data_IF_534413436938
#
_entry.id   IF_534413436938
#
_cell.length_a   1.000
_cell.length_b   1.000
_cell.length_c   1.000
_cell.angle_alpha   90.00
_cell.angle_beta   90.00
_cell.angle_gamma   90.00
#
_symmetry.space_group_name_H-M   'P 1'
#
loop_
_entity.id
_entity.type
_entity.pdbx_description
1 polymer ?
#
# COMPACT_ATOMS: atom_id res chain seq x y z
N UNK A 1 18.00 -8.62 -5.34
CA UNK A 1 19.00 -9.92 -5.49
C UNK A 1 20.17 -9.19 -6.32
N UNK A 2 20.14 -8.55 -6.91
CA UNK A 2 21.18 -7.46 -8.07
C UNK A 2 22.15 -6.93 -7.39
N UNK A 3 22.87 -7.32 -6.51
CA UNK A 3 23.72 -6.76 -5.65
C UNK A 3 25.10 -7.21 -5.90
N UNK A 4 26.03 -6.25 -6.71
CA UNK A 4 27.39 -6.99 -7.43
C UNK A 4 27.78 -7.66 -6.02
N UNK A 5 28.40 -8.76 -6.27
CA UNK A 5 29.29 -9.80 -5.32
C UNK A 5 30.71 -8.79 -4.68
N UNK A 6 31.17 -8.38 -5.43
CA UNK A 6 32.10 -7.17 -4.68
C UNK A 6 31.69 -7.09 -3.32
N UNK A 7 30.17 -6.42 -3.28
CA UNK A 7 30.20 -5.47 -2.19
C UNK A 7 29.33 -6.87 -1.16
N UNK A 8 29.26 -7.49 -1.43
CA UNK A 8 29.35 -9.01 -0.31
C UNK A 8 30.31 -9.50 0.43
N UNK A 9 31.53 -9.07 0.15
CA UNK A 9 32.36 -9.61 0.37
C UNK A 9 32.83 -8.85 1.96
N UNK A 10 33.91 -9.79 3.18
CA UNK A 10 33.73 -9.16 4.23
C UNK A 10 34.57 -7.97 4.39
N UNK A 11 33.83 -6.76 4.77
CA UNK A 11 34.25 -5.83 4.84
C UNK A 11 33.46 -4.40 4.71
N UNK A 12 32.20 -5.00 3.98
CA UNK A 12 31.40 -4.38 3.30
C UNK A 12 29.97 -4.13 3.99
N UNK A 13 28.76 -4.89 3.00
CA UNK A 13 28.15 -5.56 3.20
C UNK A 13 28.28 -6.88 4.08
N UNK A 14 28.51 -6.68 5.57
CA UNK A 14 28.40 -8.37 6.21
C UNK A 14 27.09 -8.66 6.43
N UNK A 15 26.21 -7.88 6.98
CA UNK A 15 24.80 -8.24 7.34
C UNK A 15 23.85 -8.34 6.10
N UNK A 16 23.25 -9.41 5.75
CA UNK A 16 22.00 -9.42 5.10
C UNK A 16 20.48 -9.14 6.03
N UNK A 17 19.38 -8.24 5.43
CA UNK A 17 18.60 -8.51 6.73
C UNK A 17 16.85 -8.56 5.65
N UNK A 18 16.59 -9.38 6.03
CA UNK A 18 15.40 -10.18 4.95
C UNK A 18 14.21 -8.85 5.43
N UNK A 19 13.15 -8.09 4.64
CA UNK A 19 12.28 -7.40 4.79
C UNK A 19 10.90 -8.04 4.31
N UNK A 20 10.41 -9.14 4.87
CA UNK A 20 9.10 -9.65 4.02
C UNK A 20 7.90 -8.82 3.54
N UNK A 21 7.18 -8.87 2.69
CA UNK A 21 5.96 -7.97 2.92
C UNK A 21 5.43 -8.10 3.79
N UNK A 22 4.48 -7.40 3.74
CA UNK A 22 3.59 -6.56 5.45
C UNK A 22 2.57 -7.59 4.93
N UNK A 23 2.37 -8.68 6.80
CA UNK A 23 1.48 -9.43 6.70
C UNK A 23 0.24 -8.49 7.21
N UNK A 24 -1.33 -9.09 7.29
CA UNK A 24 -2.31 -8.75 7.71
C UNK A 24 -2.05 -7.63 8.81
N UNK A 25 -1.99 -7.88 10.18
CA UNK A 25 -2.03 -7.04 11.29
C UNK A 25 -0.56 -5.65 10.63
N UNK A 26 0.47 -6.00 10.42
CA UNK A 26 1.18 -4.98 9.54
C UNK A 26 0.51 -4.30 8.55
N UNK A 27 0.02 -4.47 7.47
CA UNK A 27 -0.97 -3.44 6.66
C UNK A 27 -2.28 -3.18 7.32
N UNK A 28 -2.80 -3.68 8.56
CA UNK A 28 -3.90 -2.84 9.34
C UNK A 28 -3.40 -1.60 10.01
N UNK A 29 -1.64 -1.56 10.50
CA UNK A 29 -1.19 -0.42 11.18
C UNK A 29 -0.38 0.13 10.35
N UNK A 30 -0.28 -0.02 9.29
CA UNK A 30 0.18 0.66 8.04
C UNK A 30 -0.83 1.54 8.08
N UNK A 31 -2.03 1.41 7.56
CA UNK A 31 -3.50 1.85 6.81
C UNK A 31 -4.14 3.11 8.54
N UNK A 32 -4.03 2.48 9.60
CA UNK A 32 -3.79 3.19 11.00
C UNK A 32 -3.07 4.49 10.81
N UNK A 33 -2.00 4.47 10.85
CA UNK A 33 -0.63 5.26 10.62
C UNK A 33 -1.06 6.21 9.61
N UNK A 34 -1.48 5.84 7.98
CA UNK A 34 -1.25 6.59 6.85
C UNK A 34 -2.71 7.44 7.25
N UNK A 35 -4.42 6.74 7.79
CA UNK A 35 -5.13 7.31 7.56
C UNK A 35 -5.74 8.44 8.53
N UNK A 36 -4.58 8.78 9.61
CA UNK A 36 -4.47 9.26 10.85
C UNK A 36 -5.00 10.53 10.54
N UNK A 37 -4.56 11.42 9.46
CA UNK A 37 -4.70 12.77 9.18
C UNK A 37 -5.44 12.84 8.03
N UNK A 38 -6.00 11.93 7.76
CA UNK A 38 -7.08 11.85 5.80
C UNK A 38 -8.40 12.21 6.70
N UNK A 39 -9.38 13.27 6.22
CA UNK A 39 -10.09 13.17 5.88
C UNK A 39 -11.24 12.06 5.75
N UNK A 40 -11.67 11.10 6.20
CA UNK A 40 -12.42 10.26 5.85
C UNK A 40 -13.76 9.57 6.98
N UNK A 41 -14.84 8.76 6.24
CA UNK A 41 -15.78 8.57 7.12
C UNK A 41 -16.16 7.42 6.92
N UNK A 42 -16.39 6.66 7.85
CA UNK A 42 -16.89 5.63 7.56
C UNK A 42 -16.20 4.07 7.21
N UNK A 43 -14.62 4.45 7.31
CA UNK A 43 -13.62 3.69 6.83
C UNK A 43 -13.29 2.24 7.69
N UNK A 44 -13.69 1.24 6.94
CA UNK A 44 -13.21 0.05 8.27
C UNK A 44 -11.86 -0.38 8.11
N UNK A 45 -11.12 -0.08 8.73
CA UNK A 45 -9.77 -0.49 8.32
C UNK A 45 -9.26 -1.87 8.38
N UNK A 46 -10.15 -2.73 9.31
CA UNK A 46 -9.91 -4.03 9.42
C UNK A 46 -9.98 -5.21 7.85
N UNK A 47 -11.46 -4.04 7.22
CA UNK A 47 -12.19 -4.74 5.94
C UNK A 47 -11.11 -4.28 4.79
N UNK A 48 -10.20 -3.03 5.21
CA UNK A 48 -9.65 -2.39 3.71
C UNK A 48 -7.94 -3.53 4.11
N UNK A 49 -7.57 -3.47 5.55
CA UNK A 49 -6.64 -4.50 5.43
C UNK A 49 -6.46 -5.89 5.33
N UNK A 50 -7.89 -6.68 4.97
CA UNK A 50 -8.18 -7.49 4.26
C UNK A 50 -8.14 -7.54 2.69
N UNK A 51 -8.75 -6.33 2.39
CA UNK A 51 -9.14 -6.36 0.93
C UNK A 51 -7.14 -6.22 0.32
N UNK A 52 -6.41 -5.58 1.08
CA UNK A 52 -5.24 -5.32 0.63
C UNK A 52 -3.88 -6.65 0.45
N UNK A 53 -4.62 -7.54 0.33
CA UNK A 53 -3.32 -9.21 0.27
C UNK A 53 -2.12 -8.84 -0.61
N UNK A 54 -1.47 -9.18 -0.01
CA UNK A 54 -0.02 -8.93 -0.12
C UNK A 54 0.44 -7.01 -1.01
N UNK A 55 -0.14 -6.34 -0.43
CA UNK A 55 0.20 -4.93 -0.87
C UNK A 55 1.38 -4.37 -0.21
N UNK A 56 2.13 -3.84 -0.38
CA UNK A 56 3.56 -3.00 0.02
C UNK A 56 3.09 -1.89 0.76
N UNK A 57 3.81 -1.01 1.90
CA UNK A 57 3.24 0.02 2.34
C UNK A 57 2.77 0.89 1.52
N UNK A 58 3.86 0.93 -0.30
CA UNK A 58 3.97 2.19 -1.34
C UNK A 58 2.59 1.81 -1.68
N UNK A 59 1.55 0.54 -2.25
CA UNK A 59 0.76 -0.05 -2.60
C UNK A 59 -0.30 0.83 -1.62
N UNK A 60 -0.27 0.73 -0.62
CA UNK A 60 -1.36 1.08 0.24
C UNK A 60 -1.42 2.94 0.47
N UNK A 61 -0.36 3.57 0.18
CA UNK A 61 -0.10 5.29 -0.46
C UNK A 61 -1.33 4.89 -1.03
N UNK A 62 -0.85 4.45 -2.15
CA UNK A 62 -1.33 4.37 -3.96
C UNK A 62 -2.82 4.25 -3.57
N UNK A 63 -3.70 3.19 -3.27
CA UNK A 63 -4.86 3.23 -3.05
C UNK A 63 -4.89 4.45 -2.02
N UNK A 64 -4.56 4.91 -1.10
CA UNK A 64 -5.23 6.24 0.03
C UNK A 64 -5.01 7.60 -1.24
N UNK A 65 -4.03 7.65 -2.61
CA UNK A 65 -3.81 8.60 -3.10
C UNK A 65 -5.02 8.34 -4.44
N UNK A 66 -5.21 7.73 -4.59
CA UNK A 66 -6.25 7.03 -5.51
C UNK A 66 -7.90 7.45 -4.97
N UNK A 67 -8.12 7.37 -3.92
CA UNK A 67 -9.65 7.33 -2.92
C UNK A 67 -9.61 8.72 -2.77
N UNK A 68 -8.35 9.78 -2.50
CA UNK A 68 -8.46 10.95 -2.76
C UNK A 68 -8.97 11.54 -4.00
N UNK A 69 -8.23 11.63 -4.76
CA UNK A 69 -8.85 11.96 -6.35
C UNK A 69 -9.80 11.80 -6.62
N UNK A 70 -10.34 10.35 -6.22
CA UNK A 70 -12.04 9.85 -6.58
C UNK A 70 -12.59 10.96 -5.91
N UNK A 71 -12.42 11.60 -4.56
CA UNK A 71 -13.38 12.12 -3.58
C UNK A 71 -13.02 13.73 -4.24
N UNK A 72 -11.69 14.31 -4.41
CA UNK A 72 -11.50 15.97 -5.53
C UNK A 72 -12.71 16.04 -7.01
N UNK A 73 -12.42 14.43 -7.55
CA UNK A 73 -13.24 14.51 -8.66
C UNK A 73 -14.79 14.86 -8.74
N UNK A 74 -15.37 13.96 -7.22
CA UNK A 74 -16.42 14.48 -7.18
C UNK A 74 -16.77 15.48 -6.95
N UNK A 75 -15.92 16.05 -6.10
CA UNK A 75 -16.24 17.93 -6.03
C UNK A 75 -16.08 18.45 -7.30
N UNK A 76 -15.07 18.68 -8.06
CA UNK A 76 -15.27 19.29 -9.09
C UNK A 76 -16.29 19.09 -10.18
N UNK A 77 -16.90 17.99 -10.24
CA UNK A 77 -17.82 17.72 -10.75
C UNK A 77 -19.41 18.29 -10.49
N UNK A 78 -19.34 18.64 -9.47
CA UNK A 78 -20.17 19.63 -8.86
C UNK A 78 -21.07 18.58 -7.36
N UNK A 79 -20.57 18.15 -7.01
CA UNK A 79 -20.77 17.37 -5.02
C UNK A 79 -20.14 18.43 -4.24
N UNK A 80 -20.75 18.66 -2.78
CA UNK A 80 -20.36 19.65 -2.13
C UNK A 80 -18.84 18.91 -1.84
N UNK A 81 -18.00 19.95 -1.17
CA UNK A 81 -16.84 19.25 -0.01
C UNK A 81 -16.97 18.46 1.17
N UNK A 82 -16.33 16.67 1.22
CA UNK A 82 -16.98 15.80 1.48
C UNK A 82 -15.42 15.17 1.96
N UNK A 83 -15.47 14.10 2.98
CA UNK A 83 -14.45 13.60 3.12
C UNK A 83 -14.13 12.35 2.51
N UNK A 84 -13.26 11.57 2.54
CA UNK A 84 -13.20 10.84 1.68
C UNK A 84 -13.83 9.55 2.07
N UNK A 85 -15.30 8.62 1.67
CA UNK A 85 -16.47 7.35 1.76
C UNK A 85 -15.53 6.14 1.20
N UNK A 86 -16.37 5.28 1.49
CA UNK A 86 -15.83 3.65 1.15
C UNK A 86 -15.94 3.20 -0.40
N UNK A 87 -16.66 4.04 -0.90
CA UNK A 87 -16.67 3.97 -2.18
C UNK A 87 -15.63 4.69 -2.94
N UNK A 88 -14.83 5.25 -2.28
CA UNK A 88 -13.63 5.84 -2.95
C UNK A 88 -12.78 4.58 -3.26
N UNK A 89 -12.58 3.98 -1.69
CA UNK A 89 -11.90 2.90 -1.48
C UNK A 89 -12.14 1.61 -2.82
N UNK A 90 -13.60 1.60 -2.93
CA UNK A 90 -13.74 0.36 -3.61
C UNK A 90 -13.12 1.13 -5.26
N UNK A 91 -13.31 2.08 -5.69
CA UNK A 91 -13.04 2.27 -7.03
C UNK A 91 -11.13 2.24 -6.76
N UNK A 92 -10.58 2.65 -5.73
CA UNK A 92 -9.26 2.95 -5.78
C UNK A 92 -8.66 1.03 -5.96
N UNK A 93 -9.51 0.13 -5.15
CA UNK A 93 -8.95 -1.15 -5.27
C UNK A 93 -8.99 -1.84 -6.74
N UNK A 94 -10.21 -1.76 -7.20
CA UNK A 94 -10.72 -1.60 -8.55
C UNK A 94 -9.46 -1.60 -9.54
N UNK A 95 -8.80 -0.24 -9.23
CA UNK A 95 -7.78 0.37 -9.97
C UNK A 95 -6.47 -0.28 -9.77
N UNK A 96 -6.50 -1.11 -8.76
CA UNK A 96 -4.84 -0.85 -8.13
C UNK A 96 -4.30 -2.41 -8.19
N UNK A 97 -3.03 -3.24 -8.27
CA UNK A 97 -2.63 -4.32 -8.15
C UNK A 97 -1.61 -4.57 -7.23
N UNK A 98 -1.30 -5.37 -6.45
CA UNK A 98 -0.26 -5.21 -5.35
C UNK A 98 1.19 -5.53 -6.01
N UNK A 99 2.11 -4.50 -5.85
CA UNK A 99 3.49 -4.69 -6.27
C UNK A 99 4.50 -5.96 -5.59
N UNK A 100 4.28 -6.28 -4.93
CA UNK A 100 4.84 -7.58 -4.18
C UNK A 100 4.84 -8.81 -4.85
N UNK A 101 3.51 -9.32 -5.59
CA UNK A 101 3.39 -9.89 -6.22
C UNK A 101 4.27 -10.62 -7.56
N UNK A 102 4.73 -9.77 -8.57
CA UNK A 102 5.65 -9.72 -8.99
C UNK A 102 7.09 -9.69 -8.49
N UNK A 103 7.72 -8.96 -7.02
CA UNK A 103 8.84 -9.29 -6.68
C UNK A 103 8.46 -10.82 -6.13
N UNK A 104 7.49 -11.41 -5.69
CA UNK A 104 8.06 -12.54 -4.98
C UNK A 104 7.61 -13.67 -5.78
N UNK A 105 7.57 -14.05 -7.30
CA UNK A 105 7.44 -14.41 -8.71
C UNK A 105 9.08 -14.34 -9.00
N UNK A 106 9.54 -13.73 -8.61
CA UNK A 106 11.46 -13.29 -9.12
C UNK A 106 12.11 -13.69 -7.80
N UNK A 107 11.71 -13.66 -6.61
CA UNK A 107 12.35 -14.31 -5.65
C UNK A 107 12.26 -16.02 -5.51
N UNK A 108 10.86 -16.12 -5.87
CA UNK A 108 11.40 -18.19 -6.42
C UNK A 108 11.84 -18.86 -7.19
N UNK A 109 11.94 -18.47 -8.10
CA UNK A 109 12.88 -18.64 -9.18
C UNK A 109 14.09 -18.08 -9.36
N UNK A 110 14.70 -18.19 -7.94
CA UNK A 110 15.84 -17.46 -7.66
C UNK A 110 16.49 -18.27 -6.55
#
# INVERSE_FOLDING_TARGET
WDVDSAMKRPGRFTRQVFVPPPDLEARRHILEIKMRDVPAQGIDIDALAKATENYSGADIDGIIDLAKESAIHDILTGSPERPIGPSDFDYALEQSQSSTMEWLKTARNL
#
